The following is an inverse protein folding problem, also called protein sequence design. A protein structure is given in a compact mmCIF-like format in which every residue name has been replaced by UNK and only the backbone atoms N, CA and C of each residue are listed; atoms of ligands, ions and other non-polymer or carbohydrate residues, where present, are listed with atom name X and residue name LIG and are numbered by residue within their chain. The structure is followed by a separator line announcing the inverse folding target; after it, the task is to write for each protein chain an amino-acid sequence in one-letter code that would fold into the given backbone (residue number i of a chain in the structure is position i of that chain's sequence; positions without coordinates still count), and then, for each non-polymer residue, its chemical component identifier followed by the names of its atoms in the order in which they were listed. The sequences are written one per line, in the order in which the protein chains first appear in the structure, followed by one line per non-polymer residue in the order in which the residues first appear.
data_IF_551218749586
#
_entry.id   IF_551218749586
#
_cell.length_a   1.000
_cell.length_b   1.000
_cell.length_c   1.000
_cell.angle_alpha   90.00
_cell.angle_beta   90.00
_cell.angle_gamma   90.00
#
_symmetry.space_group_name_H-M   'P 1'
#
loop_
_entity.id
_entity.type
_entity.pdbx_description
1 polymer ?
#
# COMPACT_ATOMS: atom_id res chain seq x y z
N UNK A 1 -17.68 0.15 12.40
CA UNK A 1 -16.28 -0.46 12.47
C UNK A 1 -15.15 0.60 12.26
N UNK A 2 -14.38 1.12 13.50
CA UNK A 2 -13.33 2.71 12.74
C UNK A 2 -12.62 2.02 11.79
N UNK A 3 -12.43 3.32 10.95
CA UNK A 3 -11.61 3.17 9.78
C UNK A 3 -10.21 2.77 9.44
N UNK A 4 -9.52 2.91 11.09
CA UNK A 4 -7.91 2.49 11.87
C UNK A 4 -8.08 1.24 11.87
N UNK A 5 -9.15 0.22 11.72
CA UNK A 5 -8.96 -0.90 11.60
C UNK A 5 -8.82 -1.44 10.55
N UNK A 6 -9.42 -0.91 9.34
CA UNK A 6 -9.26 -1.50 8.21
C UNK A 6 -8.19 -1.28 7.29
N UNK A 7 -7.47 -0.10 7.42
CA UNK A 7 -5.92 -0.02 7.51
C UNK A 7 -4.99 -1.20 7.94
N UNK A 8 -4.74 -1.61 9.55
CA UNK A 8 -4.15 -1.90 10.13
C UNK A 8 -4.58 -3.22 9.61
N UNK A 9 -5.77 -3.94 9.19
CA UNK A 9 -6.05 -5.24 8.67
C UNK A 9 -5.45 -5.60 6.95
N UNK A 10 -5.78 -4.31 6.31
CA UNK A 10 -5.26 -4.27 4.63
C UNK A 10 -3.47 -4.04 4.64
N UNK A 11 -2.86 -3.81 6.09
CA UNK A 11 -1.21 -3.47 6.07
C UNK A 11 -1.02 -4.91 6.29
N UNK A 12 -1.44 -5.82 7.05
CA UNK A 12 -1.09 -6.73 8.01
C UNK A 12 -1.33 -7.89 6.75
N UNK A 13 -2.16 -8.10 5.68
CA UNK A 13 -2.51 -9.08 4.77
C UNK A 13 -1.62 -8.42 3.83
N UNK A 14 -1.24 -7.75 2.99
CA UNK A 14 -0.23 -7.27 1.72
C UNK A 14 1.16 -7.42 2.30
N UNK A 15 1.12 -7.07 3.35
CA UNK A 15 2.64 -7.81 4.16
C UNK A 15 2.90 -9.19 4.02
N UNK A 16 1.70 -9.93 4.41
CA UNK A 16 2.13 -11.34 4.83
C UNK A 16 1.92 -11.82 2.88
N UNK A 17 1.14 -11.31 2.18
CA UNK A 17 0.90 -11.50 0.70
C UNK A 17 2.28 -11.07 0.18
N UNK A 18 3.08 -10.06 -0.14
CA UNK A 18 4.19 -9.97 -0.51
C UNK A 18 5.50 -10.75 -0.24
N UNK A 19 5.59 -11.39 1.27
CA UNK A 19 6.63 -12.78 1.64
C UNK A 19 6.30 -13.62 1.31
N UNK A 20 5.28 -14.31 1.25
CA UNK A 20 4.62 -15.64 0.48
C UNK A 20 4.99 -15.46 -1.10
N UNK A 21 4.45 -14.38 -1.99
CA UNK A 21 4.80 -14.48 -3.08
C UNK A 21 6.29 -14.41 -3.35
N UNK A 22 6.95 -13.67 -2.65
CA UNK A 22 8.67 -13.54 -2.69
C UNK A 22 9.45 -15.03 -2.77
N UNK A 23 8.46 -15.89 -1.40
CA UNK A 23 8.86 -17.58 -1.24
C UNK A 23 8.49 -18.28 -2.25
N UNK A 24 7.35 -17.73 -3.11
CA UNK A 24 7.10 -18.53 -4.31
C UNK A 24 7.85 -18.43 -5.36
N UNK A 25 8.93 -17.60 -5.42
CA UNK A 25 9.75 -16.57 -6.53
C UNK A 25 8.37 -15.87 -7.54
N UNK A 26 7.33 -15.56 -7.19
CA UNK A 26 6.08 -14.58 -7.83
C UNK A 26 6.28 -13.59 -7.90
N UNK A 27 7.19 -12.71 -8.58
CA UNK A 27 7.68 -11.63 -8.31
C UNK A 27 6.44 -10.56 -9.09
N UNK A 28 5.62 -10.64 -9.78
CA UNK A 28 4.67 -9.89 -10.03
C UNK A 28 3.52 -9.88 -8.91
N UNK A 29 2.80 -11.18 -8.49
CA UNK A 29 2.18 -10.51 -7.74
C UNK A 29 2.86 -10.38 -5.95
N UNK A 30 4.10 -10.28 -5.65
CA UNK A 30 4.87 -10.00 -4.73
C UNK A 30 4.97 -8.44 -4.81
N UNK A 31 5.29 -8.12 -6.00
CA UNK A 31 5.07 -6.52 -6.76
C UNK A 31 4.37 -5.82 -5.84
N UNK A 32 3.30 -5.82 -6.38
CA UNK A 32 1.73 -5.89 -6.26
C UNK A 32 1.35 -5.81 -5.10
N UNK A 33 1.83 -6.71 -4.37
CA UNK A 33 1.47 -6.59 -2.88
C UNK A 33 2.08 -5.81 -2.38
N UNK A 34 3.46 -5.48 -2.68
CA UNK A 34 4.31 -4.49 -1.95
C UNK A 34 4.10 -3.16 -2.00
N UNK A 35 3.63 -2.81 -3.33
CA UNK A 35 2.81 -1.51 -3.99
C UNK A 35 1.47 -1.33 -2.77
N UNK A 36 0.75 -2.25 -3.19
CA UNK A 36 -0.50 -2.71 -2.00
C UNK A 36 -0.04 -1.79 0.16
N UNK A 37 0.63 -2.53 0.01
CA UNK A 37 1.58 -2.13 1.17
C UNK A 37 1.97 -0.62 1.65
N UNK A 38 2.89 -0.01 0.38
CA UNK A 38 2.80 0.91 0.58
C UNK A 38 1.64 2.14 0.33
N UNK A 39 1.38 2.25 -0.51
CA UNK A 39 -0.08 2.77 -0.54
C UNK A 39 -0.66 3.14 0.60
N UNK A 40 -1.27 1.58 1.22
CA UNK A 40 -1.87 1.67 2.74
C UNK A 40 -1.17 2.29 3.66
N UNK A 41 0.44 1.99 4.05
CA UNK A 41 1.06 2.52 4.79
C UNK A 41 0.82 3.98 4.66
N UNK A 42 1.75 4.77 3.91
CA UNK A 42 1.39 6.02 3.50
C UNK A 42 0.31 6.72 3.82
N UNK A 43 -1.14 6.07 3.75
CA UNK A 43 -2.47 6.10 3.79
C UNK A 43 -2.15 6.63 5.49
N UNK A 44 -1.98 5.66 6.11
CA UNK A 44 -1.71 5.25 7.84
C UNK A 44 -0.73 6.83 8.07
N UNK A 45 0.83 6.72 7.55
CA UNK A 45 1.20 7.57 7.91
C UNK A 45 0.75 9.52 8.03
N UNK A 46 0.04 9.53 6.65
CA UNK A 46 -0.24 10.63 6.37
C UNK A 46 -1.65 11.23 7.40
N UNK A 47 -2.29 10.36 7.68
CA UNK A 47 -3.04 10.27 9.26
C UNK A 47 -2.88 10.29 10.34
N UNK A 48 -1.91 10.15 10.93
CA UNK A 48 -1.34 10.25 11.51
C UNK A 48 -0.13 11.04 11.75
N UNK A 49 0.74 11.59 10.78
CA UNK A 49 0.93 13.16 11.11
C UNK A 49 0.32 14.08 10.94
N UNK A 50 -0.98 14.10 10.13
CA UNK A 50 -2.19 15.18 9.98
C UNK A 50 -2.43 15.57 11.74
N UNK A 51 -2.55 14.28 12.42
CA UNK A 51 -3.14 14.30 13.81
C UNK A 51 -2.04 14.95 15.20
N UNK A 52 -0.34 15.01 14.45
CA UNK A 52 0.34 15.82 15.06
C UNK A 52 0.57 16.69 14.96
N UNK A 53 -0.03 17.67 14.25
CA UNK A 53 -0.16 19.49 13.36
C UNK A 53 1.11 18.79 12.14
N UNK A 54 1.64 17.56 11.80
CA UNK A 54 2.72 17.89 10.75
C UNK A 54 2.53 17.82 9.49
N UNK A 55 1.67 19.41 9.41
CA UNK A 55 1.28 19.30 7.97
C UNK A 55 1.85 19.04 6.49
N UNK A 56 2.69 19.31 6.68
CA UNK A 56 3.65 19.06 5.04
C UNK A 56 3.94 17.59 5.48
N UNK A 57 4.53 17.19 6.17
CA UNK A 57 4.93 15.54 5.83
C UNK A 57 3.38 14.50 5.70
N UNK A 58 2.40 14.96 6.65
CA UNK A 58 1.06 14.49 6.22
C UNK A 58 0.70 14.33 4.55
N UNK A 59 0.70 15.85 4.08
CA UNK A 59 0.70 16.34 2.46
C UNK A 59 2.08 15.18 1.73
N UNK A 60 3.07 15.04 2.28
CA UNK A 60 3.86 14.16 1.67
C UNK A 60 2.88 12.55 1.26
N UNK A 61 2.93 12.21 2.87
CA UNK A 61 2.37 11.02 3.09
C UNK A 61 1.18 10.62 1.98
N UNK A 62 0.34 11.90 1.88
CA UNK A 62 -1.15 11.22 0.72
C UNK A 62 -0.24 11.36 -0.55
N UNK A 63 0.71 11.77 -0.93
CA UNK A 63 0.76 12.27 -2.50
C UNK A 63 1.58 10.50 -2.59
N UNK A 64 2.45 9.66 -1.41
CA UNK A 64 2.94 8.80 -1.68
C UNK A 64 2.16 7.69 -1.86
N UNK A 65 0.71 8.03 -0.81
CA UNK A 65 -0.22 6.81 -0.84
C UNK A 65 -1.09 6.90 -2.03
N UNK A 66 -1.26 8.03 -2.54
CA UNK A 66 -2.06 8.17 -3.84
C UNK A 66 -1.02 7.57 -5.26
N UNK A 67 0.09 7.85 -5.25
CA UNK A 67 1.56 7.71 -5.97
C UNK A 67 1.31 5.85 -6.19
N UNK A 68 1.41 5.37 -4.90
CA UNK A 68 1.60 3.65 -5.23
C UNK A 68 0.10 3.15 -5.18
N UNK A 69 -0.72 3.75 -5.12
CA UNK A 69 -2.52 3.75 -5.17
C UNK A 69 -2.91 3.59 -6.97
N UNK A 70 -1.92 4.52 -7.11
CA UNK A 70 -2.48 4.18 -8.84
C UNK A 70 -1.36 3.19 -9.37
N UNK A 71 0.42 3.27 -8.90
CA UNK A 71 1.06 2.04 -9.47
C UNK A 71 0.21 0.92 -9.23
N UNK A 72 -0.54 0.52 -8.43
CA UNK A 72 -0.76 -0.48 -7.94
C UNK A 72 -2.20 -1.00 -8.74
N UNK A 73 -3.22 -0.05 -9.54
CA UNK A 73 -3.66 -0.35 -10.44
C UNK A 73 -3.10 -0.45 -12.19
N UNK A 74 -2.08 0.33 -12.51
CA UNK A 74 -1.40 0.02 -13.51
C UNK A 74 -0.84 -1.54 -13.36
N UNK A 75 -0.42 -1.72 -12.20
CA UNK A 75 0.38 -3.47 -12.22
C UNK A 75 -0.05 -4.05 -11.83
N UNK A 76 -1.41 -3.99 -11.29
CA UNK A 76 -2.79 -4.97 -11.69
C UNK A 76 -3.66 -5.46 -13.09
N UNK A 77 -3.55 -4.20 -13.75
CA UNK A 77 -4.24 -4.37 -15.10
C UNK A 77 -2.67 -5.10 -16.10
N UNK A 78 -1.87 -4.92 -15.84
CA UNK A 78 -0.69 -5.36 -16.41
C UNK A 78 -0.41 -7.02 -16.12
N UNK A 79 -0.54 -7.27 -15.19
CA UNK A 79 -0.62 -8.90 -14.14
C UNK A 79 -1.77 -9.79 -14.88
N UNK A 80 -2.42 -9.09 -14.98
CA UNK A 80 -3.88 -10.00 -15.33
C UNK A 80 -4.12 -9.66 -16.84
N UNK A 81 -3.83 -9.32 -17.85
CA UNK A 81 -3.73 -8.66 -18.78
C UNK A 81 -2.97 -9.43 -19.67
N UNK A 82 -1.38 -9.02 -18.89
CA UNK A 82 -0.33 -9.91 -19.54
C UNK A 82 -0.32 -11.89 -19.13
N UNK A 83 -1.14 -12.23 -18.49
CA UNK A 83 -0.97 -13.47 -17.94
C UNK A 83 -2.12 -14.34 -18.56
#
# INVERSE_FOLDING_TARGET
MQTKWLFGIGIVIAAISSIYFIIKLNLDYAVLSMVALFSLTNGARAKSFHAKGMVRESKWMLWMSLFFGAAFLVLFVVSFVAS
#
